data_IF_921077452896
#
_entry.id   IF_921077452896
#
_cell.length_a   1.000
_cell.length_b   1.000
_cell.length_c   1.000
_cell.angle_alpha   90.00
_cell.angle_beta   90.00
_cell.angle_gamma   90.00
#
_symmetry.space_group_name_H-M   'P 1'
#
loop_
_entity.id
_entity.type
_entity.pdbx_description
1 polymer ?
#
# COMPACT_ATOMS: atom_id res chain seq x y z
N UNK A 1 4.85 -9.24 19.38
CA UNK A 1 5.57 -8.53 17.86
C UNK A 1 4.52 -8.86 17.21
N UNK A 2 3.76 -7.76 16.65
CA UNK A 2 2.95 -7.94 15.97
C UNK A 2 3.39 -7.98 14.40
N UNK A 3 3.12 -8.59 13.62
CA UNK A 3 3.35 -8.87 12.31
C UNK A 3 2.58 -7.81 11.22
N UNK A 4 3.32 -6.60 11.11
CA UNK A 4 3.34 -5.15 10.25
C UNK A 4 3.13 -6.13 8.85
N UNK A 5 2.56 -5.86 7.96
CA UNK A 5 2.35 -5.60 6.37
C UNK A 5 2.78 -4.62 5.76
N UNK A 6 3.60 -4.66 4.92
CA UNK A 6 4.25 -3.33 4.07
C UNK A 6 4.13 -3.66 3.11
N UNK A 7 3.55 -2.41 1.89
CA UNK A 7 3.45 -2.60 0.39
C UNK A 7 4.57 -1.52 -0.47
N UNK A 8 4.88 -1.88 -1.27
CA UNK A 8 5.64 -0.97 -2.08
C UNK A 8 4.86 -1.12 -3.71
N UNK A 9 4.58 -0.33 -3.53
CA UNK A 9 4.23 0.15 -5.14
C UNK A 9 4.95 1.25 -6.01
N UNK A 10 5.10 0.84 -7.27
CA UNK A 10 5.53 1.39 -8.32
C UNK A 10 4.86 1.94 -9.48
N UNK A 11 4.20 2.97 -10.09
CA UNK A 11 3.64 3.22 -10.70
C UNK A 11 4.30 3.13 -12.04
N UNK A 12 4.47 3.14 -13.07
CA UNK A 12 4.97 3.15 -14.31
C UNK A 12 5.25 4.51 -14.63
N UNK A 13 4.56 5.94 -14.49
CA UNK A 13 4.75 6.98 -15.03
C UNK A 13 5.25 7.69 -13.92
N UNK A 14 4.68 7.20 -12.37
CA UNK A 14 5.09 7.73 -11.29
C UNK A 14 5.92 7.44 -10.21
N UNK A 15 6.71 6.62 -10.74
CA UNK A 15 8.66 5.61 -10.13
C UNK A 15 7.66 5.16 -9.01
N UNK A 16 8.74 5.50 -7.77
CA UNK A 16 8.13 4.85 -6.68
C UNK A 16 7.42 5.32 -5.69
N UNK A 17 5.61 5.42 -5.95
CA UNK A 17 4.63 5.98 -4.89
C UNK A 17 4.87 5.88 -3.63
N UNK A 18 5.60 5.00 -3.00
CA UNK A 18 5.38 4.32 -2.42
C UNK A 18 6.57 5.22 -1.64
N UNK A 19 7.04 5.83 -2.35
CA UNK A 19 8.77 6.55 -1.63
C UNK A 19 8.63 7.60 -0.28
N UNK A 20 9.29 7.38 0.40
CA UNK A 20 9.01 8.18 1.95
C UNK A 20 7.28 8.63 2.71
N UNK A 21 6.64 7.41 2.21
CA UNK A 21 5.05 7.14 2.89
C UNK A 21 4.88 6.67 4.15
N UNK A 22 6.18 6.25 4.80
CA UNK A 22 6.18 5.87 6.38
C UNK A 22 7.71 6.62 6.86
N UNK A 23 7.77 7.59 6.91
CA UNK A 23 8.33 8.24 7.57
C UNK A 23 7.59 9.56 8.76
N UNK A 24 8.01 10.45 10.00
CA UNK A 24 8.03 11.20 10.89
C UNK A 24 7.02 12.17 9.99
N UNK A 25 8.01 12.65 8.57
CA UNK A 25 7.13 13.98 8.11
C UNK A 25 5.29 13.25 7.72
N UNK A 26 5.13 11.72 7.21
CA UNK A 26 4.31 11.30 6.37
C UNK A 26 3.46 10.74 7.38
N UNK A 27 3.33 9.62 8.29
CA UNK A 27 2.44 9.41 9.28
C UNK A 27 2.94 9.46 10.79
N UNK A 28 3.57 10.64 11.22
CA UNK A 28 3.86 11.09 12.40
C UNK A 28 4.29 10.03 13.28
N UNK A 29 4.29 9.36 14.37
CA UNK A 29 5.05 8.95 15.48
C UNK A 29 4.65 7.33 15.06
N UNK A 30 4.05 6.68 13.93
CA UNK A 30 3.64 5.40 13.19
C UNK A 30 5.03 5.43 12.92
N UNK A 31 5.64 5.95 12.41
CA UNK A 31 6.68 5.80 11.02
C UNK A 31 7.25 4.57 12.21
N UNK A 32 8.33 3.57 11.34
CA UNK A 32 9.32 2.79 11.66
C UNK A 32 10.64 2.70 11.09
N UNK A 33 11.79 2.51 11.52
CA UNK A 33 12.98 2.75 10.79
C UNK A 33 13.35 1.53 9.85
N UNK A 34 13.58 1.81 8.97
CA UNK A 34 13.80 0.96 7.63
C UNK A 34 12.67 0.35 6.69
N UNK A 35 11.42 0.96 7.21
CA UNK A 35 10.41 0.86 6.34
C UNK A 35 9.67 2.55 5.68
N UNK A 36 10.67 3.48 5.57
CA UNK A 36 9.91 4.71 4.91
C UNK A 36 9.82 5.03 3.73
N UNK A 37 10.42 3.69 2.61
CA UNK A 37 9.99 3.69 1.60
C UNK A 37 8.60 2.52 1.06
N UNK A 38 8.01 2.19 2.37
CA UNK A 38 6.95 1.42 1.93
C UNK A 38 5.57 1.50 2.71
N UNK A 39 4.43 1.12 2.39
CA UNK A 39 3.40 2.22 2.62
C UNK A 39 2.97 1.01 3.72
N UNK A 40 2.47 1.38 5.16
CA UNK A 40 2.24 0.50 5.84
C UNK A 40 0.41 -0.06 6.42
N UNK A 41 0.14 -1.05 6.16
CA UNK A 41 -1.25 -1.75 6.10
C UNK A 41 -1.73 -1.85 7.48
N UNK A 42 -2.82 -1.39 7.74
CA UNK A 42 -3.14 -1.43 8.64
C UNK A 42 -4.13 -2.84 8.77
N UNK A 43 -4.92 -3.04 7.57
CA UNK A 43 -5.79 -4.46 6.89
C UNK A 43 -5.66 -5.15 5.97
N UNK A 44 -5.50 -6.16 5.44
CA UNK A 44 -5.48 -7.10 4.38
C UNK A 44 -6.07 -7.75 3.91
N UNK A 45 -7.03 -7.60 2.80
CA UNK A 45 -8.22 -8.79 2.52
C UNK A 45 -7.93 -9.38 0.82
N UNK A 46 -7.61 -10.67 0.45
CA UNK A 46 -7.50 -11.28 -0.48
C UNK A 46 -7.90 -12.61 -0.13
N UNK A 47 -8.89 -12.87 -1.62
CA UNK A 47 -9.51 -14.64 -1.43
C UNK A 47 -9.53 -14.69 -2.45
N UNK A 48 -9.52 -16.16 -2.76
CA UNK A 48 -9.33 -17.15 -3.57
C UNK A 48 -10.46 -17.93 -3.60
N UNK A 49 -11.13 -18.11 -5.28
CA UNK A 49 -12.26 -19.56 -5.07
C UNK A 49 -12.05 -20.03 -5.90
N UNK A 50 -12.30 -21.40 -5.90
CA UNK A 50 -11.89 -22.66 -6.73
C UNK A 50 -12.83 -23.38 -7.17
N UNK A 51 -14.16 -23.31 -7.90
CA UNK A 51 -15.05 -24.46 -7.99
C UNK A 51 -14.97 -24.58 -9.47
N UNK A 52 -14.88 -24.52 -10.33
CA UNK A 52 -13.97 -25.09 -11.61
C UNK A 52 -13.09 -24.87 -12.33
N UNK A 53 -12.92 -22.92 -11.86
CA UNK A 53 -11.51 -22.45 -12.43
C UNK A 53 -11.25 -21.65 -11.19
N UNK A 54 -9.58 -21.37 -10.58
CA UNK A 54 -9.40 -20.42 -9.85
C UNK A 54 -9.68 -18.90 -10.46
N UNK A 55 -10.59 -18.32 -9.75
CA UNK A 55 -10.78 -17.18 -9.62
C UNK A 55 -10.16 -16.15 -8.31
N UNK A 56 -9.31 -15.14 -8.80
CA UNK A 56 -8.31 -14.60 -7.89
C UNK A 56 -9.85 -13.42 -7.16
N UNK A 57 -9.76 -12.99 -6.32
CA UNK A 57 -10.42 -11.89 -5.73
C UNK A 57 -9.30 -10.78 -5.55
N UNK A 58 -9.98 -9.59 -6.07
CA UNK A 58 -8.64 -7.66 -5.83
C UNK A 58 -8.45 -8.20 -4.18
N UNK A 59 -6.76 -7.62 -4.55
CA UNK A 59 -6.30 -7.16 -3.38
C UNK A 59 -6.35 -6.02 -2.60
N UNK A 60 -7.12 -5.85 -1.69
CA UNK A 60 -7.79 -4.84 -0.96
C UNK A 60 -7.09 -4.65 0.38
N UNK A 61 -6.46 -3.39 0.62
CA UNK A 61 -5.79 -3.35 2.12
C UNK A 61 -6.28 -1.29 2.30
N UNK A 62 -6.03 -1.99 3.72
CA UNK A 62 -6.61 -0.43 4.43
C UNK A 62 -5.11 0.24 5.13
N UNK A 63 -5.12 1.33 4.84
CA UNK A 63 -3.53 2.17 4.98
C UNK A 63 -3.63 3.46 5.50
N UNK A 64 -2.63 3.68 6.24
CA UNK A 64 -2.97 5.75 6.60
C UNK A 64 -2.99 6.51 5.84
N UNK A 65 -3.58 8.02 5.93
CA UNK A 65 -3.06 8.31 5.26
C UNK A 65 -1.70 9.13 5.11
N UNK A 66 -1.12 9.34 4.11
CA UNK A 66 0.20 8.86 4.22
C UNK A 66 0.64 9.78 2.57
N UNK A 67 1.79 9.89 2.32
CA UNK A 67 2.43 11.00 1.71
C UNK A 67 2.26 9.83 0.02
N UNK A 68 1.53 8.96 0.13
CA UNK A 68 1.59 8.18 -1.10
C UNK A 68 0.00 8.35 -2.09
N UNK A 69 -1.05 8.56 -0.74
CA UNK A 69 -2.56 8.62 -1.26
C UNK A 69 -2.79 9.31 -1.85
N UNK A 70 -2.23 10.62 -2.52
CA UNK A 70 -2.47 11.31 -3.88
C UNK A 70 -1.97 11.15 -4.94
N UNK A 71 -1.00 10.14 -4.77
CA UNK A 71 -0.13 9.06 -6.06
C UNK A 71 -0.95 8.41 -6.46
N UNK A 72 -1.76 7.10 -5.47
CA UNK A 72 -2.66 6.46 -5.77
C UNK A 72 -3.76 7.09 -6.87
N UNK A 73 -4.12 8.05 -5.87
CA UNK A 73 -5.12 8.93 -6.73
C UNK A 73 -5.27 9.07 -8.17
N UNK A 74 -4.14 9.80 -8.20
CA UNK A 74 -3.90 10.02 -9.52
C UNK A 74 -3.61 8.75 -10.35
N UNK A 75 -2.74 7.61 -9.70
CA UNK A 75 -2.82 6.76 -10.38
C UNK A 75 -4.07 6.08 -10.81
N UNK A 76 -5.01 6.00 -10.28
CA UNK A 76 -6.23 5.75 -10.67
C UNK A 76 -7.55 6.91 -11.60
N UNK A 77 -7.24 7.82 -11.14
CA UNK A 77 -7.43 8.71 -12.44
C UNK A 77 -7.38 8.64 -13.51
N UNK A 78 -6.25 8.25 -13.94
CA UNK A 78 -5.43 7.94 -14.98
C UNK A 78 -5.83 6.50 -15.83
N UNK A 79 -6.25 5.71 -15.48
CA UNK A 79 -6.63 4.25 -15.77
C UNK A 79 -7.66 4.51 -16.86
#
# INVERSE_FOLDING_TARGET
MENMIYVTIKGENQGLISQGCSTLDSIGNRYQNGFENKIMVLQFNHGLTVAQHVNYQQVNFIKLLDKSSPLLMIADANT
#
